data_IF_498981614060
#
_entry.id   IF_498981614060
#
_cell.length_a   1.000
_cell.length_b   1.000
_cell.length_c   1.000
_cell.angle_alpha   90.00
_cell.angle_beta   90.00
_cell.angle_gamma   90.00
#
_symmetry.space_group_name_H-M   'P 1'
#
loop_
_entity.id
_entity.type
_entity.pdbx_description
1 polymer ?
#
# COMPACT_ATOMS: atom_id res chain seq x y z
N UNK A 1 -69.52 -12.88 -5.63
CA UNK A 1 -67.76 -13.78 -5.84
C UNK A 1 -66.96 -13.45 -5.56
N UNK A 2 -66.85 -14.41 -4.02
CA UNK A 2 -65.39 -14.21 -3.30
C UNK A 2 -63.75 -13.85 -4.54
N UNK A 3 -62.93 -12.51 -4.30
CA UNK A 3 -61.70 -13.66 -3.75
C UNK A 3 -60.55 -12.32 -3.55
N UNK A 4 -60.01 -12.33 -2.38
CA UNK A 4 -58.53 -11.59 -2.01
C UNK A 4 -57.70 -12.26 -2.58
N UNK A 5 -56.70 -11.48 -2.53
CA UNK A 5 -55.29 -11.39 -2.30
C UNK A 5 -54.39 -10.74 -3.71
N UNK A 6 -54.26 -9.49 -3.00
CA UNK A 6 -52.66 -8.85 -2.08
C UNK A 6 -51.33 -9.63 -2.39
N UNK A 7 -50.61 -8.56 -3.40
CA UNK A 7 -48.88 -8.75 -3.12
C UNK A 7 -48.64 -7.24 -3.47
N UNK A 8 -48.49 -6.59 -2.30
CA UNK A 8 -47.63 -5.72 -2.16
C UNK A 8 -46.05 -5.52 -2.10
N UNK A 9 -44.95 -4.82 -2.67
CA UNK A 9 -43.75 -4.34 -2.02
C UNK A 9 -43.30 -3.55 -3.00
N UNK A 10 -43.08 -2.34 -2.30
CA UNK A 10 -42.05 -0.92 -1.89
C UNK A 10 -41.97 -0.31 -2.93
N UNK A 11 -42.19 0.95 -2.64
CA UNK A 11 -41.48 1.94 -3.33
C UNK A 11 -40.82 2.91 -2.23
N UNK A 12 -40.38 4.18 -2.64
CA UNK A 12 -39.87 4.66 -2.05
C UNK A 12 -38.35 4.85 -0.97
N UNK A 13 -37.62 6.12 -1.44
CA UNK A 13 -37.25 7.10 -1.96
C UNK A 13 -35.78 7.74 -0.51
N UNK A 14 -35.03 8.59 -1.20
CA UNK A 14 -34.30 9.49 -0.58
C UNK A 14 -34.31 9.83 0.57
N UNK A 15 -33.11 9.95 1.49
CA UNK A 15 -32.62 9.85 2.45
C UNK A 15 -31.22 10.35 2.59
N UNK A 16 -30.91 11.66 2.26
CA UNK A 16 -29.45 12.34 2.72
C UNK A 16 -29.86 12.66 3.77
N UNK A 17 -28.34 12.24 4.25
CA UNK A 17 -27.76 13.18 5.88
C UNK A 17 -28.77 13.88 6.93
N UNK A 18 -28.77 12.52 7.73
CA UNK A 18 -28.72 13.44 9.20
C UNK A 18 -28.17 12.30 10.04
N UNK A 19 -27.11 12.71 10.87
CA UNK A 19 -26.63 12.21 12.41
C UNK A 19 -25.42 12.13 12.31
N UNK A 20 -24.44 13.31 12.95
CA UNK A 20 -23.85 13.41 13.93
C UNK A 20 -24.60 13.41 15.02
N UNK A 21 -24.38 12.39 16.01
CA UNK A 21 -24.23 12.21 17.42
C UNK A 21 -24.58 10.57 17.62
N UNK A 22 -23.63 10.32 18.66
CA UNK A 22 -23.38 8.62 19.08
C UNK A 22 -24.45 7.98 19.62
N UNK A 23 -24.08 6.92 19.69
CA UNK A 23 -23.92 6.05 20.51
C UNK A 23 -23.97 4.09 20.59
N UNK A 24 -22.56 3.76 20.26
CA UNK A 24 -22.61 2.26 19.84
C UNK A 24 -21.13 2.07 20.04
N UNK A 25 -20.44 2.55 21.14
CA UNK A 25 -18.87 1.82 21.54
C UNK A 25 -18.93 -0.05 21.03
N UNK A 26 -19.24 -0.24 19.51
CA UNK A 26 -18.44 -1.72 19.24
C UNK A 26 -17.13 -0.88 19.50
N UNK A 27 -16.12 -1.84 20.56
CA UNK A 27 -14.92 -2.07 20.33
C UNK A 27 -14.51 -2.39 19.02
N UNK A 28 -15.05 -2.31 17.85
CA UNK A 28 -14.17 -2.29 16.76
C UNK A 28 -12.84 -2.15 17.05
N UNK A 29 -12.00 -3.40 16.94
CA UNK A 29 -10.92 -4.20 16.97
C UNK A 29 -10.44 -3.30 15.96
N UNK A 30 -9.90 -2.14 15.72
CA UNK A 30 -9.53 -1.18 14.74
C UNK A 30 -8.21 -2.25 13.97
N UNK A 31 -8.90 -3.32 13.42
CA UNK A 31 -7.60 -4.17 12.62
C UNK A 31 -7.08 -3.20 12.29
N UNK A 32 -5.52 -3.43 12.26
CA UNK A 32 -4.67 -2.46 12.00
C UNK A 32 -4.63 -2.65 10.36
N UNK A 33 -4.57 -1.25 9.52
CA UNK A 33 -4.46 -0.61 8.30
C UNK A 33 -3.19 -1.72 7.69
N UNK A 34 -2.36 -1.95 8.74
CA UNK A 34 -0.88 -2.13 8.07
C UNK A 34 -0.80 -3.65 8.12
N UNK A 35 -0.30 -4.66 6.54
CA UNK A 35 0.05 -5.63 6.55
C UNK A 35 1.27 -5.83 6.44
N UNK A 36 1.99 -7.01 6.90
CA UNK A 36 3.14 -7.89 6.88
C UNK A 36 3.38 -8.08 5.11
N UNK A 37 5.31 -7.71 5.63
CA UNK A 37 5.54 -8.01 4.03
C UNK A 37 5.41 -6.96 3.07
N UNK A 38 5.75 -7.50 1.23
CA UNK A 38 5.42 -6.63 0.43
C UNK A 38 4.06 -7.29 -0.30
N UNK A 39 3.38 -6.01 -0.51
CA UNK A 39 2.31 -6.09 -1.55
C UNK A 39 2.11 -7.02 -2.83
N UNK A 40 1.41 -8.03 -3.11
CA UNK A 40 1.28 -8.99 -3.98
C UNK A 40 1.95 -8.58 -5.53
N UNK A 41 1.43 -7.56 -5.64
CA UNK A 41 2.06 -7.15 -7.43
C UNK A 41 3.34 -6.25 -7.61
N UNK A 42 3.89 -6.22 -6.45
CA UNK A 42 5.66 -6.47 -6.13
C UNK A 42 6.43 -7.05 -5.42
N UNK A 43 5.99 -8.33 -5.27
CA UNK A 43 6.88 -9.41 -5.28
C UNK A 43 7.38 -10.08 -6.06
N UNK A 44 8.25 -10.15 -6.31
CA UNK A 44 9.43 -10.36 -6.67
C UNK A 44 9.70 -10.03 -8.09
N UNK A 45 9.74 -8.43 -7.76
CA UNK A 45 9.87 -7.48 -9.20
C UNK A 45 11.09 -6.59 -8.76
N UNK A 46 11.61 -6.04 -9.78
CA UNK A 46 12.79 -5.60 -10.45
C UNK A 46 12.62 -4.49 -10.68
N UNK A 47 12.73 -2.49 -10.39
CA UNK A 47 12.68 -1.60 -10.85
C UNK A 47 13.84 -0.71 -10.71
N UNK A 48 14.10 0.03 -11.83
CA UNK A 48 15.26 1.26 -11.65
C UNK A 48 15.03 2.45 -12.15
N UNK A 49 15.94 3.21 -11.79
CA UNK A 49 15.60 4.82 -12.68
C UNK A 49 16.98 5.37 -12.44
N UNK A 50 17.44 5.17 -14.11
CA UNK A 50 18.90 5.73 -14.24
C UNK A 50 19.66 4.58 -13.14
N UNK A 51 20.76 5.05 -12.49
CA UNK A 51 21.62 4.24 -12.04
C UNK A 51 20.85 3.22 -10.29
N UNK A 52 19.81 4.05 -10.12
CA UNK A 52 19.19 3.54 -9.16
C UNK A 52 18.71 2.36 -9.11
N UNK A 53 17.69 1.59 -8.16
CA UNK A 53 17.40 0.35 -8.16
C UNK A 53 16.73 -0.48 -7.18
N UNK A 54 15.72 -0.86 -6.94
CA UNK A 54 14.81 -1.31 -6.31
C UNK A 54 14.03 -2.66 -6.47
N UNK A 55 14.34 -3.62 -5.56
CA UNK A 55 14.45 -5.22 -5.50
C UNK A 55 13.44 -5.56 -4.99
N UNK A 56 11.84 -6.18 -4.66
CA UNK A 56 10.87 -7.05 -3.85
C UNK A 56 11.16 -8.29 -4.43
N UNK A 57 12.20 -8.87 -3.50
CA UNK A 57 11.80 -10.42 -3.58
C UNK A 57 11.16 -11.37 -3.03
N UNK A 58 11.56 -12.84 -2.77
CA UNK A 58 10.57 -13.62 -1.84
C UNK A 58 10.83 -13.69 -0.19
N UNK A 59 11.76 -12.70 0.09
CA UNK A 59 12.23 -12.75 1.44
C UNK A 59 12.59 -11.48 2.10
N UNK A 60 13.31 -10.99 0.92
CA UNK A 60 14.53 -9.64 0.88
C UNK A 60 13.77 -8.82 0.25
N UNK A 61 13.69 -7.04 0.93
CA UNK A 61 13.43 -6.27 -0.30
C UNK A 61 14.71 -5.23 -0.29
N UNK A 62 15.05 -4.74 -1.34
CA UNK A 62 16.04 -3.56 -1.12
C UNK A 62 16.04 -2.32 -1.97
N UNK A 63 16.59 -1.36 -1.43
CA UNK A 63 16.85 -0.25 -2.09
C UNK A 63 18.65 0.06 -3.12
N UNK A 64 18.07 0.57 -3.90
CA UNK A 64 19.57 1.05 -4.48
C UNK A 64 19.39 2.55 -4.70
N UNK A 65 20.34 3.54 -4.08
CA UNK A 65 20.38 5.23 -4.34
C UNK A 65 21.04 5.08 -5.68
N UNK A 66 20.82 6.70 -6.64
CA UNK A 66 21.54 7.17 -7.58
C UNK A 66 23.64 7.47 -7.14
N UNK A 67 23.64 7.53 -5.56
CA UNK A 67 25.06 7.63 -5.05
C UNK A 67 25.48 6.43 -4.81
N UNK A 68 24.97 5.48 -5.05
CA UNK A 68 25.21 3.77 -4.27
C UNK A 68 24.60 3.34 -3.18
N UNK A 69 23.25 4.59 -2.67
CA UNK A 69 22.17 3.34 -1.40
C UNK A 69 22.84 2.60 -1.22
N UNK A 70 23.16 1.61 0.24
CA UNK A 70 23.14 0.59 0.42
C UNK A 70 23.30 -0.48 -0.21
N UNK A 71 23.72 -1.57 -0.46
CA UNK A 71 23.32 -2.86 -1.56
C UNK A 71 23.12 -3.93 -0.08
N UNK A 72 21.97 -3.03 0.48
CA UNK A 72 21.74 -4.16 1.46
C UNK A 72 20.02 -4.33 1.14
N UNK A 73 19.66 -6.04 2.22
CA UNK A 73 18.35 -6.31 1.75
C UNK A 73 17.77 -5.91 3.09
N UNK A 74 16.38 -5.26 3.37
CA UNK A 74 15.45 -5.82 4.44
C UNK A 74 14.74 -6.67 4.08
N UNK A 75 14.59 -7.89 5.28
CA UNK A 75 13.84 -8.90 5.44
C UNK A 75 12.23 -8.69 5.34
N UNK A 76 12.11 -9.52 4.53
CA UNK A 76 10.16 -9.46 4.32
C UNK A 76 9.60 -8.71 5.87
N UNK A 77 10.06 -9.26 6.86
CA UNK A 77 9.64 -9.36 8.57
C UNK A 77 9.68 -8.15 8.64
N UNK A 78 10.76 -7.17 8.36
CA UNK A 78 11.03 -6.19 9.05
C UNK A 78 10.59 -4.72 7.94
N UNK A 79 9.16 -5.39 7.13
CA UNK A 79 8.76 -4.39 6.02
C UNK A 79 7.00 -4.72 6.30
N UNK A 80 6.26 -3.44 6.41
CA UNK A 80 4.82 -3.69 6.91
C UNK A 80 4.50 -2.33 5.50
N UNK A 81 3.26 -2.66 4.91
CA UNK A 81 2.49 -1.96 4.35
C UNK A 81 1.19 -1.72 4.40
N UNK A 82 0.58 -0.37 3.84
CA UNK A 82 -0.76 -0.03 4.14
C UNK A 82 -0.98 0.34 2.92
N UNK A 83 -2.28 -0.17 1.89
CA UNK A 83 -2.88 0.30 0.83
C UNK A 83 -3.41 1.04 1.23
N UNK A 84 -3.04 2.72 0.63
CA UNK A 84 -4.22 3.61 0.76
C UNK A 84 -5.07 4.22 -0.15
N UNK A 85 -5.08 3.60 -1.21
CA UNK A 85 -5.64 3.63 -2.50
C UNK A 85 -6.02 2.76 -3.58
N UNK A 86 -6.20 2.62 -4.58
CA UNK A 86 -6.27 1.80 -5.51
C UNK A 86 -4.41 1.42 -6.14
N UNK A 87 -4.10 0.71 -5.92
CA UNK A 87 -2.24 0.20 -6.66
C UNK A 87 -1.38 1.69 -5.89
N UNK A 88 -1.82 2.03 -4.86
CA UNK A 88 -1.18 2.96 -3.77
C UNK A 88 -0.83 2.64 -2.66
N UNK A 89 0.43 2.12 -2.30
CA UNK A 89 0.64 2.23 -0.73
C UNK A 89 1.82 2.71 0.23
N UNK A 90 1.32 2.40 1.17
CA UNK A 90 2.58 3.53 1.97
C UNK A 90 3.06 1.91 2.69
N UNK A 91 4.59 2.23 2.51
CA UNK A 91 5.71 0.91 3.10
C UNK A 91 6.27 1.50 4.35
N UNK A 92 6.61 0.35 5.33
CA UNK A 92 7.07 1.17 6.36
C UNK A 92 8.34 0.31 6.29
N UNK A 93 9.43 0.06 6.90
CA UNK A 93 10.68 -0.51 6.83
C UNK A 93 11.57 -0.08 7.70
N UNK A 94 12.42 -0.96 8.52
CA UNK A 94 13.45 -0.60 9.10
C UNK A 94 14.93 -0.62 8.18
N UNK A 95 15.86 0.15 8.46
CA UNK A 95 17.18 0.11 7.35
C UNK A 95 18.03 -0.33 8.82
N UNK A 96 18.36 -1.74 8.58
CA UNK A 96 19.14 -2.30 9.81
C UNK A 96 20.59 -1.76 10.14
N UNK A 97 21.00 -1.13 8.99
CA UNK A 97 22.10 -0.88 9.13
C UNK A 97 22.50 0.65 8.96
N UNK A 98 21.82 1.61 9.26
CA UNK A 98 21.90 3.14 9.09
C UNK A 98 21.81 3.47 11.12
N UNK A 99 21.30 2.37 11.36
CA UNK A 99 21.47 2.30 13.44
C UNK A 99 20.06 3.37 13.88
N UNK A 100 19.07 3.42 12.40
CA UNK A 100 18.07 3.85 12.54
C UNK A 100 17.04 3.07 12.77
N UNK A 101 16.68 2.78 14.49
CA UNK A 101 16.06 1.73 15.14
C UNK A 101 13.71 2.46 14.97
N UNK A 102 13.70 3.36 13.89
CA UNK A 102 12.70 3.90 13.43
C UNK A 102 12.04 3.52 12.01
N UNK A 103 11.41 3.14 11.87
CA UNK A 103 10.40 3.16 11.00
C UNK A 103 10.50 4.23 9.92
N UNK A 104 11.44 4.09 8.42
CA UNK A 104 10.99 4.78 7.54
C UNK A 104 9.76 4.42 6.72
N UNK A 105 9.39 5.42 6.05
CA UNK A 105 7.70 5.61 5.55
C UNK A 105 7.99 5.79 4.20
N UNK A 106 8.19 5.53 3.50
CA UNK A 106 8.25 5.14 1.58
C UNK A 106 6.63 4.97 1.08
N UNK A 107 6.54 5.68 -0.14
CA UNK A 107 5.30 5.40 -1.18
C UNK A 107 5.90 4.68 -2.44
N UNK A 108 4.98 3.97 -2.92
CA UNK A 108 4.29 2.99 -4.16
C UNK A 108 3.41 3.14 -4.60
N UNK A 109 3.79 3.77 -5.78
CA UNK A 109 1.74 3.44 -6.75
C UNK A 109 2.33 2.82 -7.84
N UNK A 110 1.93 1.19 -7.99
CA UNK A 110 2.17 0.73 -9.29
C UNK A 110 1.05 1.50 -10.33
N UNK A 111 1.34 1.82 -11.09
CA UNK A 111 1.07 1.96 -12.93
C UNK A 111 0.95 0.97 -13.95
N UNK A 112 1.65 0.21 -14.29
CA UNK A 112 1.60 -0.71 -15.16
C UNK A 112 2.76 -1.91 -14.70
N UNK A 113 2.82 -2.65 -15.65
CA UNK A 113 3.46 -4.00 -15.69
C UNK A 113 5.06 -3.22 -15.82
N UNK A 114 4.85 -2.01 -16.47
CA UNK A 114 6.36 -1.72 -17.09
C UNK A 114 6.67 -0.68 -16.03
N UNK A 115 6.38 0.35 -15.62
CA UNK A 115 6.05 1.49 -14.65
C UNK A 115 5.66 1.55 -13.12
N UNK A 116 6.06 1.71 -12.46
CA UNK A 116 6.24 2.21 -11.04
C UNK A 116 6.91 3.52 -10.74
N UNK A 117 5.65 4.08 -9.51
CA UNK A 117 6.32 5.97 -9.26
C UNK A 117 6.59 5.68 -7.46
N UNK A 118 7.95 6.08 -7.04
CA UNK A 118 8.42 5.60 -5.55
C UNK A 118 8.69 7.46 -4.94
N UNK A 119 8.00 7.05 -3.97
CA UNK A 119 8.81 8.54 -3.43
C UNK A 119 9.41 8.11 -1.82
N UNK A 120 10.21 8.47 -1.39
CA UNK A 120 10.97 8.21 -0.31
C UNK A 120 10.56 8.26 1.13
N UNK A 121 9.73 9.71 1.15
CA UNK A 121 8.75 9.80 2.45
C UNK A 121 7.61 11.21 1.79
N UNK A 122 6.95 12.16 2.87
CA UNK A 122 6.07 13.10 1.95
C UNK A 122 6.34 14.16 1.39
N UNK A 123 7.59 14.20 1.91
CA UNK A 123 8.37 15.38 1.12
C UNK A 123 8.98 15.62 0.23
N UNK A 124 9.71 14.62 -0.21
CA UNK A 124 10.77 13.91 -1.08
C UNK A 124 10.44 14.25 -3.04
N UNK A 125 10.88 14.52 -3.62
CA UNK A 125 10.14 14.17 -4.72
C UNK A 125 9.57 12.77 -5.37
N UNK A 126 8.70 12.72 -6.76
CA UNK A 126 8.37 11.49 -6.84
C UNK A 126 9.65 10.81 -8.04
N UNK A 127 9.57 9.61 -8.04
CA UNK A 127 10.51 9.12 -8.82
C UNK A 127 9.71 8.40 -9.65
N UNK A 128 10.29 7.96 -10.97
CA UNK A 128 9.45 7.21 -12.16
C UNK A 128 10.36 5.86 -12.50
N UNK A 129 10.28 4.74 -11.80
CA UNK A 129 11.08 3.72 -11.98
C UNK A 129 10.58 2.94 -12.94
N UNK A 130 10.85 2.17 -14.09
CA UNK A 130 10.75 0.92 -14.93
C UNK A 130 11.31 -0.40 -14.77
N UNK A 131 10.44 -1.41 -15.03
CA UNK A 131 10.71 -2.92 -14.27
C UNK A 131 11.93 -3.42 -15.25
N UNK A 132 12.64 -4.22 -15.08
CA UNK A 132 13.52 -5.09 -15.57
C UNK A 132 13.68 -6.51 -15.16
N UNK A 133 14.72 -7.18 -15.77
CA UNK A 133 14.32 -8.32 -15.71
C UNK A 133 15.81 -9.03 -15.70
N UNK A 134 17.06 -8.62 -16.09
CA UNK A 134 18.37 -8.33 -16.12
C UNK A 134 19.35 -8.01 -15.29
N UNK A 135 20.59 -8.01 -15.06
CA UNK A 135 21.46 -7.42 -14.22
C UNK A 135 22.89 -7.52 -15.88
#
# INVERSE_FOLDING_TARGET
MQMKKTLTFISISLGILIGFSGIGQQNKVQASSWHKGIPQIFRHTKWHNGSSRITFGTKIFSFWGPEGGERFGIPETNVKYKQISHHKYLLSHEEPHSGIFSPIYSYAKYVNAKKMIWKWDKTSKAVVNYRYYHW
#
